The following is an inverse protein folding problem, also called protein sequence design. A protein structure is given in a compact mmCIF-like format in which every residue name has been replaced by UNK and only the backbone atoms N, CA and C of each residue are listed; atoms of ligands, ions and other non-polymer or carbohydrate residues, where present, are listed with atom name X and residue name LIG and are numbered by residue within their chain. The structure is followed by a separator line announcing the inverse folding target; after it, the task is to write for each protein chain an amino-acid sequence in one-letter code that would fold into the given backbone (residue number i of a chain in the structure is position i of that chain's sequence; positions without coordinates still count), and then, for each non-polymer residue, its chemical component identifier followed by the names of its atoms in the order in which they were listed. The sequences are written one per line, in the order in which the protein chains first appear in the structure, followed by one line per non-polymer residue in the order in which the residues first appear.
data_IF_512040269038
#
_entry.id   IF_512040269038
#
_cell.length_a   1.000
_cell.length_b   1.000
_cell.length_c   1.000
_cell.angle_alpha   90.00
_cell.angle_beta   90.00
_cell.angle_gamma   90.00
#
_symmetry.space_group_name_H-M   'P 1'
#
loop_
_entity.id
_entity.type
_entity.pdbx_description
1 polymer ?
#
# COMPACT_ATOMS: atom_id res chain seq x y z
N UNK A 1 17.68 1.00 -8.49
CA UNK A 1 17.30 -0.42 -7.91
C UNK A 1 16.16 -0.73 -7.32
N UNK A 2 15.33 -2.19 -6.90
CA UNK A 2 13.66 -2.03 -6.53
C UNK A 2 13.94 -3.00 -4.89
N UNK A 3 12.28 -2.79 -4.63
CA UNK A 3 12.57 -3.45 -3.58
C UNK A 3 10.96 -4.36 -4.12
N UNK A 4 10.85 -5.75 -3.52
CA UNK A 4 9.51 -5.93 -4.08
C UNK A 4 8.62 -7.22 -2.89
N UNK A 5 7.98 -7.91 -3.14
CA UNK A 5 7.79 -9.16 -2.57
C UNK A 5 7.12 -10.02 -3.43
N UNK A 6 7.12 -10.86 -3.88
CA UNK A 6 6.47 -11.93 -5.08
C UNK A 6 5.51 -12.30 -4.42
N UNK A 7 4.48 -11.89 -5.53
CA UNK A 7 3.20 -12.92 -4.78
C UNK A 7 2.49 -14.34 -5.25
N UNK A 8 2.43 -15.04 -4.21
CA UNK A 8 2.76 -16.39 -4.45
C UNK A 8 1.66 -16.78 -5.78
N UNK A 9 1.57 -17.38 -6.78
CA UNK A 9 1.46 -17.76 -8.13
C UNK A 9 -0.19 -18.53 -7.90
N UNK A 10 -0.96 -17.52 -8.70
CA UNK A 10 -2.03 -17.50 -9.15
C UNK A 10 -3.10 -17.38 -7.23
N UNK A 11 -2.49 -16.94 -6.44
CA UNK A 11 -3.25 -16.61 -5.11
C UNK A 11 -3.23 -15.42 -5.10
N UNK A 12 -2.43 -14.18 -5.46
CA UNK A 12 -2.27 -12.92 -4.83
C UNK A 12 -1.78 -11.99 -5.96
N UNK A 13 -1.91 -12.48 -6.68
CA UNK A 13 -1.41 -11.32 -8.28
C UNK A 13 -2.70 -10.59 -8.93
N UNK A 14 -4.03 -11.24 -7.99
CA UNK A 14 -5.55 -10.30 -8.86
C UNK A 14 -6.18 -10.47 -9.55
N UNK A 15 -6.03 -11.51 -10.62
CA UNK A 15 -5.99 -12.09 -11.87
C UNK A 15 -5.63 -14.00 -11.84
N UNK A 16 -6.07 -14.56 -12.69
CA UNK A 16 -5.67 -16.13 -13.05
C UNK A 16 -4.63 -15.94 -13.76
N UNK A 17 -3.44 -16.34 -13.34
CA UNK A 17 -2.04 -16.89 -14.61
C UNK A 17 -1.31 -15.02 -13.84
N UNK A 18 -2.06 -14.53 -13.39
CA UNK A 18 -1.28 -12.85 -13.46
C UNK A 18 -0.38 -13.34 -11.96
N UNK A 19 0.73 -12.52 -11.96
CA UNK A 19 1.42 -12.35 -10.81
C UNK A 19 1.81 -10.82 -10.74
N UNK A 20 0.39 -9.98 -10.36
CA UNK A 20 0.83 -8.41 -10.18
C UNK A 20 0.85 -8.30 -8.90
N UNK A 21 2.49 -7.39 -8.59
CA UNK A 21 2.91 -7.04 -7.43
C UNK A 21 2.80 -5.56 -7.32
N UNK A 22 2.97 -5.05 -5.82
CA UNK A 22 3.60 -3.66 -5.56
C UNK A 22 5.28 -3.69 -5.61
N UNK A 23 5.86 -2.75 -6.58
CA UNK A 23 7.25 -2.49 -6.20
C UNK A 23 7.13 -1.56 -5.86
N UNK A 24 8.65 -1.15 -5.32
CA UNK A 24 9.13 0.40 -5.21
C UNK A 24 10.75 0.26 -6.22
N UNK A 25 10.56 0.81 -6.83
CA UNK A 25 11.69 1.44 -7.47
C UNK A 25 12.38 2.61 -6.92
N UNK A 26 13.60 2.86 -6.74
CA UNK A 26 14.39 4.05 -5.81
C UNK A 26 15.93 4.13 -6.60
N UNK A 27 16.23 5.44 -6.50
CA UNK A 27 17.41 5.81 -6.65
C UNK A 27 18.34 5.76 -5.75
N UNK A 28 19.77 4.85 -5.94
CA UNK A 28 20.33 4.02 -4.59
C UNK A 28 21.83 5.21 -4.72
N UNK A 29 21.57 6.42 -5.53
CA UNK A 29 22.18 7.79 -4.80
C UNK A 29 21.73 8.40 -4.13
N UNK A 30 20.71 8.56 -4.09
CA UNK A 30 19.91 9.45 -2.68
C UNK A 30 18.95 8.96 -1.65
N UNK A 31 18.74 7.62 -2.11
CA UNK A 31 17.69 6.84 -0.81
C UNK A 31 18.73 5.28 -0.70
N UNK A 32 18.67 4.78 0.37
CA UNK A 32 18.75 3.44 0.70
C UNK A 32 17.49 2.70 1.68
N UNK A 33 17.57 1.49 1.47
CA UNK A 33 16.78 1.04 2.33
C UNK A 33 17.00 0.40 3.73
N UNK A 34 16.24 0.88 5.24
CA UNK A 34 16.25 1.07 6.14
C UNK A 34 16.69 -0.61 6.41
N UNK A 35 17.67 -0.82 6.69
CA UNK A 35 17.81 -2.53 7.52
C UNK A 35 16.50 -3.32 8.26
N UNK A 36 16.22 -4.25 7.94
CA UNK A 36 15.09 -5.06 8.54
C UNK A 36 15.61 -5.25 10.17
N UNK A 37 14.73 -5.07 11.53
CA UNK A 37 14.59 -5.71 12.65
C UNK A 37 15.43 -6.99 12.73
N UNK A 38 14.91 -8.02 11.93
CA UNK A 38 15.10 -9.56 12.42
C UNK A 38 15.62 -10.50 11.68
N UNK A 39 15.86 -9.68 10.10
CA UNK A 39 16.35 -10.62 9.19
C UNK A 39 16.59 -9.60 8.08
N UNK A 40 17.99 -10.05 7.44
CA UNK A 40 18.42 -9.22 6.19
C UNK A 40 17.20 -8.78 4.98
N UNK A 41 17.63 -7.61 4.87
CA UNK A 41 16.92 -6.99 3.93
C UNK A 41 16.66 -7.88 2.93
N UNK A 42 15.17 -8.02 2.51
CA UNK A 42 15.16 -9.37 1.31
C UNK A 42 15.00 -7.33 0.01
N UNK A 43 16.56 -7.70 -1.30
CA UNK A 43 16.50 -7.04 -1.79
C UNK A 43 15.28 -7.35 -3.34
N UNK A 44 14.94 -8.92 -3.36
CA UNK A 44 13.98 -10.07 -3.90
C UNK A 44 13.56 -10.87 -3.29
N UNK A 45 12.09 -11.28 -3.02
CA UNK A 45 11.99 -12.62 -2.83
C UNK A 45 12.01 -13.70 -4.05
N UNK A 46 13.34 -14.01 -3.59
CA UNK A 46 13.18 -15.19 -4.45
C UNK A 46 12.04 -16.33 -4.60
N UNK A 47 11.88 -17.33 -4.97
CA UNK A 47 11.28 -18.54 -5.49
C UNK A 47 9.65 -18.69 -4.16
N UNK A 48 9.89 -18.29 -3.23
CA UNK A 48 9.07 -18.72 -2.07
C UNK A 48 8.52 -17.56 -1.08
N UNK A 49 8.08 -16.46 -1.73
CA UNK A 49 7.54 -15.27 -1.19
C UNK A 49 6.18 -15.98 -0.31
N UNK A 50 6.18 -16.44 0.88
CA UNK A 50 5.28 -17.31 1.48
C UNK A 50 4.30 -15.96 1.83
N UNK A 51 3.05 -15.76 1.56
CA UNK A 51 2.58 -14.63 1.97
C UNK A 51 2.59 -14.05 3.65
N UNK A 52 2.33 -14.93 4.51
CA UNK A 52 2.20 -14.65 5.90
C UNK A 52 3.14 -14.63 6.69
N UNK A 53 4.69 -15.12 6.10
CA UNK A 53 5.27 -14.97 6.96
C UNK A 53 6.80 -13.42 6.94
N UNK A 54 6.10 -12.70 5.74
CA UNK A 54 6.45 -11.40 5.62
C UNK A 54 5.62 -10.41 5.80
N UNK A 55 5.14 -10.10 6.71
CA UNK A 55 3.74 -9.14 7.39
C UNK A 55 3.82 -7.47 7.64
N UNK A 56 3.85 -6.98 7.42
CA UNK A 56 4.68 -5.39 7.62
C UNK A 56 4.49 -5.37 9.39
N UNK A 57 5.24 -4.89 9.93
CA UNK A 57 5.46 -4.92 10.92
C UNK A 57 6.16 -3.96 11.81
N UNK A 58 5.37 -2.97 12.20
CA UNK A 58 6.65 -1.68 13.13
C UNK A 58 7.40 -2.45 14.34
N UNK A 59 8.69 -2.78 14.55
CA UNK A 59 9.09 -2.96 16.12
C UNK A 59 8.63 -1.98 17.04
N UNK A 60 9.01 -2.55 18.09
CA UNK A 60 8.59 -2.00 19.50
C UNK A 60 9.12 -0.24 20.05
N UNK A 61 10.51 -0.17 18.84
CA UNK A 61 11.13 1.24 19.59
C UNK A 61 10.53 2.05 18.04
N UNK A 62 9.66 1.42 17.44
CA UNK A 62 9.62 2.66 16.42
C UNK A 62 10.17 2.51 14.95
N UNK A 63 11.50 2.37 15.39
CA UNK A 63 12.53 2.26 14.34
C UNK A 63 13.08 1.94 12.96
N UNK A 64 12.17 0.36 13.30
CA UNK A 64 12.61 -0.42 11.54
C UNK A 64 10.99 -1.13 11.55
N UNK A 65 11.07 -1.44 10.57
CA UNK A 65 10.01 -2.88 10.42
C UNK A 65 10.71 -4.02 10.62
N UNK A 66 10.15 -5.03 11.05
CA UNK A 66 10.33 -6.09 11.29
C UNK A 66 10.66 -7.18 10.28
N UNK A 67 10.29 -6.90 8.74
CA UNK A 67 10.53 -7.26 7.61
C UNK A 67 10.61 -6.16 6.70
N UNK A 68 11.86 -5.69 5.76
CA UNK A 68 11.77 -4.59 5.49
C UNK A 68 12.11 -5.15 3.92
N UNK A 69 11.34 -5.18 2.38
CA UNK A 69 9.50 -4.77 2.62
C UNK A 69 8.98 -5.61 3.39
N UNK A 70 7.82 -5.80 3.90
CA UNK A 70 6.80 -6.25 4.57
C UNK A 70 5.30 -6.33 3.83
N UNK A 71 4.53 -6.77 3.79
CA UNK A 71 3.07 -7.22 2.96
C UNK A 71 2.09 -6.53 4.38
N UNK A 72 0.91 -5.64 3.88
CA UNK A 72 0.00 -5.15 4.63
C UNK A 72 -1.06 -6.38 4.42
N UNK A 73 -2.03 -6.94 4.82
CA UNK A 73 -3.58 -6.99 4.33
C UNK A 73 -3.22 -9.09 4.29
N UNK A 74 -1.67 -9.65 4.96
CA UNK A 74 -1.78 -11.05 4.99
C UNK A 74 -2.93 -11.62 6.09
N UNK A 75 -3.37 -13.15 5.51
CA UNK A 75 -3.92 -13.68 6.04
C UNK A 75 -5.46 -13.02 6.59
N UNK A 76 -5.81 -11.72 5.47
CA UNK A 76 -7.19 -11.17 5.80
C UNK A 76 -7.95 -11.78 4.40
N UNK A 77 -9.30 -11.98 4.71
CA UNK A 77 -10.39 -12.37 3.43
C UNK A 77 -10.50 -11.26 2.11
N UNK A 78 -10.62 -10.31 2.80
CA UNK A 78 -10.36 -9.45 1.77
C UNK A 78 -9.14 -8.90 1.11
N UNK A 79 -8.17 -9.27 0.81
CA UNK A 79 -7.29 -9.39 0.55
C UNK A 79 -6.83 -11.12 0.08
N UNK A 80 -7.57 -11.42 -0.13
CA UNK A 80 -7.32 -13.13 -0.86
C UNK A 80 -7.84 -12.49 -2.28
N UNK A 81 -6.67 -13.45 -2.92
CA UNK A 81 -6.74 -13.65 -4.56
C UNK A 81 -6.90 -11.93 -5.14
N UNK A 82 -5.95 -11.20 -4.41
CA UNK A 82 -5.67 -9.73 -4.78
C UNK A 82 -4.39 -9.58 -4.35
N UNK A 83 -3.30 -8.25 -4.28
CA UNK A 83 -2.34 -7.90 -4.57
C UNK A 83 -2.22 -7.30 -3.24
N UNK A 84 -1.27 -7.76 -1.75
CA UNK A 84 -1.15 -6.91 -0.84
C UNK A 84 -0.44 -5.51 -0.72
N UNK A 85 -1.05 -4.79 -0.33
CA UNK A 85 -0.21 -3.50 0.24
C UNK A 85 1.06 -3.76 0.93
N UNK A 86 2.44 -3.21 -0.14
CA UNK A 86 3.62 -3.17 0.36
C UNK A 86 3.77 -2.27 1.45
N UNK A 87 4.74 -2.53 2.14
CA UNK A 87 5.34 -1.51 3.22
C UNK A 87 6.93 -1.36 2.95
N UNK A 88 7.75 -0.43 3.05
CA UNK A 88 8.66 -0.13 2.40
C UNK A 88 9.29 0.88 3.57
N UNK A 89 10.42 0.91 4.19
CA UNK A 89 11.31 1.95 5.20
C UNK A 89 12.68 2.00 4.33
N UNK A 90 12.35 3.73 4.00
CA UNK A 90 13.70 4.08 3.77
C UNK A 90 14.44 5.28 4.46
N UNK A 91 16.02 5.25 3.68
CA UNK A 91 16.26 6.51 4.65
C UNK A 91 17.17 7.11 3.63
N UNK A 92 16.73 8.58 3.53
CA UNK A 92 17.37 9.47 2.58
C UNK A 92 19.32 9.23 3.16
N UNK A 93 20.31 8.88 1.85
CA UNK A 93 21.72 9.39 2.42
C UNK A 93 22.21 10.76 2.98
N UNK A 94 22.91 10.25 3.28
CA UNK A 94 23.53 11.59 3.94
C UNK A 94 23.54 13.06 3.07
N UNK A 95 23.56 13.76 3.77
CA UNK A 95 23.74 15.33 3.08
C UNK A 95 22.75 15.43 1.85
N UNK A 96 21.69 14.69 2.24
CA UNK A 96 20.30 14.83 1.47
C UNK A 96 18.91 14.63 2.22
N UNK A 97 18.55 15.69 2.79
CA UNK A 97 17.27 16.06 3.47
C UNK A 97 17.73 15.32 4.97
N UNK A 98 18.84 15.53 5.45
CA UNK A 98 19.23 15.58 6.80
C UNK A 98 19.21 13.94 7.23
N UNK A 99 19.65 13.26 6.43
CA UNK A 99 19.40 11.49 6.44
C UNK A 99 17.95 11.26 7.06
N UNK A 100 16.82 12.43 7.17
CA UNK A 100 15.67 11.68 7.46
C UNK A 100 15.12 10.57 6.62
N UNK A 101 14.52 9.79 7.40
CA UNK A 101 13.63 8.56 7.08
C UNK A 101 12.18 8.40 6.94
N UNK A 102 11.70 7.63 6.28
CA UNK A 102 10.39 7.76 5.92
C UNK A 102 9.74 6.40 5.35
N UNK A 103 8.71 6.24 5.65
CA UNK A 103 7.72 4.83 5.16
C UNK A 103 7.09 5.08 3.66
N UNK A 104 6.81 4.03 3.03
CA UNK A 104 6.53 4.47 1.43
C UNK A 104 5.13 2.93 1.96
N UNK A 105 3.83 3.29 1.55
CA UNK A 105 3.25 2.18 1.37
C UNK A 105 2.37 2.21 0.20
N UNK A 106 2.70 1.03 -0.89
CA UNK A 106 2.28 0.93 -2.25
C UNK A 106 1.03 0.16 -2.39
N UNK A 107 0.04 0.45 -3.01
CA UNK A 107 -1.14 -0.28 -2.81
C UNK A 107 -1.94 -0.24 -4.24
N UNK A 108 -2.67 -1.23 -3.98
CA UNK A 108 -3.30 -1.66 -5.39
C UNK A 108 -4.19 -2.55 -5.11
N UNK A 109 -5.69 -1.23 -5.00
CA UNK A 109 -6.62 -2.31 -4.19
C UNK A 109 -7.41 -2.97 -4.80
N UNK A 110 -8.50 -3.55 -4.50
CA UNK A 110 -9.91 -4.40 -5.51
C UNK A 110 -10.30 -3.13 -6.67
N UNK A 111 -10.34 -3.82 -8.00
CA UNK A 111 -10.66 -2.83 -8.84
C UNK A 111 -12.41 -3.11 -8.57
N UNK A 112 -12.93 -1.99 -9.73
CA UNK A 112 -14.44 -2.14 -9.80
C UNK A 112 -15.05 -3.28 -10.66
N UNK A 113 -14.57 -4.03 -10.86
CA UNK A 113 -14.84 -5.48 -11.68
C UNK A 113 -16.03 -5.92 -11.10
N UNK A 114 -16.97 -6.86 -11.97
CA UNK A 114 -18.30 -7.22 -11.11
C UNK A 114 -19.35 -6.52 -10.38
N UNK A 115 -19.00 -4.79 -9.95
CA UNK A 115 -20.05 -4.23 -9.67
C UNK A 115 -20.92 -3.80 -10.69
N UNK A 116 -22.28 -3.64 -10.20
CA UNK A 116 -23.17 -2.54 -10.91
C UNK A 116 -23.42 -1.46 -11.51
N UNK A 117 -22.95 -1.30 -12.92
CA UNK A 117 -23.31 0.09 -13.27
C UNK A 117 -24.68 0.98 -12.44
N UNK A 118 -23.95 2.14 -11.76
CA UNK A 118 -24.79 3.28 -10.70
C UNK A 118 -25.66 3.18 -11.13
N UNK A 119 -25.92 3.61 -12.88
CA UNK A 119 -27.46 3.38 -13.98
C UNK A 119 -28.00 2.18 -13.92
N UNK A 120 -27.64 1.05 -14.12
CA UNK A 120 -28.27 0.15 -14.15
C UNK A 120 -29.49 -0.31 -13.90
N UNK A 121 -29.82 -1.29 -14.49
CA UNK A 121 -31.76 -1.91 -14.40
C UNK A 121 -31.65 -2.53 -12.95
N UNK A 122 -30.87 -2.78 -11.94
CA UNK A 122 -30.50 -3.06 -10.57
C UNK A 122 -30.70 -1.81 -9.71
N UNK A 123 -31.74 -1.99 -8.94
CA UNK A 123 -31.33 -0.77 -8.17
C UNK A 123 -31.56 -1.64 -6.40
N UNK A 124 -31.05 -0.88 -5.32
CA UNK A 124 -29.58 -0.36 -5.60
C UNK A 124 -28.96 -1.24 -6.11
N UNK A 125 -27.56 -0.78 -6.78
CA UNK A 125 -26.45 -1.02 -7.66
C UNK A 125 -25.61 -1.77 -6.40
N UNK A 126 -25.49 -3.08 -6.55
CA UNK A 126 -24.55 -3.77 -6.29
C UNK A 126 -23.25 -3.95 -6.16
N UNK A 127 -22.38 -3.25 -5.22
CA UNK A 127 -21.05 -2.55 -5.33
C UNK A 127 -20.38 -3.14 -4.04
N UNK A 128 -20.07 -4.74 -4.52
CA UNK A 128 -19.05 -5.51 -3.45
C UNK A 128 -17.92 -4.87 -3.24
N UNK A 129 -17.31 -4.74 -4.39
CA UNK A 129 -15.89 -4.11 -4.65
C UNK A 129 -15.82 -3.22 -3.66
N UNK A 130 -16.45 -2.11 -3.60
CA UNK A 130 -16.27 -0.72 -2.94
C UNK A 130 -16.21 -1.19 -1.56
N UNK A 131 -16.98 -2.41 -0.60
CA UNK A 131 -16.89 -2.71 1.07
C UNK A 131 -15.55 -3.34 1.21
N UNK A 132 -14.83 -4.28 0.06
CA UNK A 132 -13.54 -4.45 -0.05
C UNK A 132 -12.67 -3.73 -0.29
N UNK A 133 -12.71 -2.76 -1.14
CA UNK A 133 -11.74 -1.40 -0.63
C UNK A 133 -11.92 -0.58 0.49
N UNK A 134 -12.76 -0.23 0.89
CA UNK A 134 -12.80 0.03 2.25
C UNK A 134 -12.28 -0.83 3.28
N UNK A 135 -12.12 -1.82 3.48
CA UNK A 135 -11.92 -2.70 4.35
C UNK A 135 -10.56 -3.06 4.20
N UNK A 136 -9.44 -2.66 2.51
CA UNK A 136 -8.17 -2.52 2.34
C UNK A 136 -7.74 -1.46 3.01
N UNK A 137 -8.35 -0.39 2.94
CA UNK A 137 -8.28 1.04 3.46
C UNK A 137 -7.64 0.81 4.88
N UNK A 138 -9.24 0.70 5.92
CA UNK A 138 -9.06 0.00 7.30
C UNK A 138 -7.84 -0.27 7.52
N UNK A 139 -7.10 -1.73 6.92
CA UNK A 139 -5.85 -2.15 7.46
C UNK A 139 -4.81 -1.94 6.70
N UNK A 140 -4.89 -0.87 5.79
CA UNK A 140 -3.84 -0.20 5.48
C UNK A 140 -3.57 0.75 6.65
N UNK A 141 -4.55 1.74 6.86
CA UNK A 141 -4.57 2.76 8.14
C UNK A 141 -4.61 2.48 9.42
N UNK A 142 -4.59 1.27 9.96
CA UNK A 142 -4.38 0.48 11.00
C UNK A 142 -2.94 -0.06 10.92
N UNK A 143 -2.54 0.05 9.97
CA UNK A 143 -0.52 0.03 9.90
C UNK A 143 -0.55 1.33 10.35
N UNK A 144 -0.66 2.46 9.27
CA UNK A 144 0.19 3.69 9.54
C UNK A 144 -0.35 4.29 10.91
N UNK A 145 -1.49 3.79 11.57
CA UNK A 145 -1.36 4.26 13.08
C UNK A 145 -0.56 3.42 13.75
N UNK A 146 -0.68 2.04 13.42
CA UNK A 146 0.71 1.50 14.34
C UNK A 146 2.09 2.23 14.37
N UNK A 147 2.39 3.02 12.62
CA UNK A 147 3.93 3.80 12.96
C UNK A 147 3.49 4.74 13.63
N UNK A 148 2.63 5.41 13.76
CA UNK A 148 2.23 6.66 14.60
C UNK A 148 1.92 6.77 15.71
N UNK A 149 1.78 5.93 16.62
CA UNK A 149 1.76 5.51 18.05
C UNK A 149 2.81 5.23 18.44
N UNK A 150 3.91 4.75 17.78
CA UNK A 150 5.46 4.53 17.88
C UNK A 150 6.09 5.36 17.89
N UNK A 151 6.01 6.12 17.02
CA UNK A 151 6.97 7.62 16.39
C UNK A 151 5.93 8.38 15.74
N UNK A 152 5.26 9.98 16.61
CA UNK A 152 3.96 10.47 16.33
C UNK A 152 4.78 11.47 14.66
N UNK A 153 6.17 11.70 15.09
CA UNK A 153 6.68 12.51 13.74
C UNK A 153 7.10 11.73 12.81
N UNK A 154 6.85 10.19 12.60
CA UNK A 154 7.55 9.87 11.58
C UNK A 154 6.15 10.05 9.82
N UNK A 155 7.08 10.26 9.45
CA UNK A 155 7.01 10.32 7.80
C UNK A 155 5.96 9.36 7.18
N UNK A 156 5.05 9.25 6.83
CA UNK A 156 4.38 8.24 6.07
C UNK A 156 3.62 8.62 4.51
N UNK A 157 4.07 7.88 3.44
CA UNK A 157 3.15 8.12 2.19
C UNK A 157 3.11 6.72 1.81
N UNK A 158 1.54 6.79 1.71
CA UNK A 158 0.53 5.77 0.86
C UNK A 158 -0.16 6.40 -0.44
N UNK A 159 0.76 5.75 -1.64
CA UNK A 159 0.44 6.01 -2.99
C UNK A 159 0.18 4.25 -3.41
N UNK A 160 -0.40 4.98 -5.20
CA UNK A 160 -0.65 3.60 -5.79
C UNK A 160 -1.95 3.48 -6.83
N UNK A 161 -2.27 2.45 -7.01
CA UNK A 161 -3.86 2.22 -7.75
C UNK A 161 -5.02 1.70 -6.65
N UNK A 162 -5.70 2.92 -5.83
CA UNK A 162 -6.05 2.49 -5.38
C UNK A 162 -7.99 1.99 -5.69
N UNK A 163 -7.68 2.06 -7.29
CA UNK A 163 -9.06 1.85 -8.08
C UNK A 163 -10.45 2.62 -7.58
N UNK A 164 -10.04 3.66 -7.06
CA UNK A 164 -11.11 4.57 -6.56
C UNK A 164 -11.15 6.16 -6.82
N UNK A 165 -11.77 6.91 -6.78
CA UNK A 165 -12.17 8.24 -6.74
C UNK A 165 -10.87 9.31 -5.92
N UNK A 166 -10.77 10.29 -6.12
CA UNK A 166 -10.57 11.19 -4.98
C UNK A 166 -11.32 11.35 -4.15
N UNK A 167 -12.57 11.75 -4.49
CA UNK A 167 -13.78 12.48 -3.98
C UNK A 167 -14.36 10.82 -3.24
N UNK A 168 -13.89 9.79 -3.46
CA UNK A 168 -14.80 8.44 -2.33
C UNK A 168 -14.61 8.18 -1.00
N UNK A 169 -15.30 7.08 -0.33
CA UNK A 169 -15.20 7.04 0.62
C UNK A 169 -13.82 6.52 0.81
N UNK A 170 -13.11 5.61 -0.24
CA UNK A 170 -11.55 4.94 0.42
C UNK A 170 -10.87 6.34 0.63
N UNK A 171 -11.01 7.12 0.15
CA UNK A 171 -10.18 8.03 -0.01
C UNK A 171 -10.39 9.14 1.12
N UNK A 172 -11.50 9.37 1.74
CA UNK A 172 -12.28 9.97 2.76
C UNK A 172 -11.44 9.22 3.80
N UNK A 173 -11.64 7.80 4.17
CA UNK A 173 -11.27 7.37 5.44
C UNK A 173 -9.64 7.55 5.38
N UNK A 174 -8.70 7.81 4.42
CA UNK A 174 -7.41 8.03 4.48
C UNK A 174 -7.53 9.29 5.12
N UNK A 175 -7.59 10.65 4.89
CA UNK A 175 -8.36 11.86 5.07
C UNK A 175 -8.49 11.68 6.86
N UNK A 176 -9.37 11.56 7.43
CA UNK A 176 -10.16 11.00 8.55
C UNK A 176 -8.97 10.39 9.27
N UNK A 177 -7.92 9.66 9.31
CA UNK A 177 -6.67 9.20 9.45
C UNK A 177 -5.73 10.14 9.58
N UNK A 178 -6.10 11.41 9.33
CA UNK A 178 -4.81 12.13 9.37
C UNK A 178 -4.32 12.52 8.47
N UNK A 179 -4.13 11.69 7.22
CA UNK A 179 -3.22 11.79 6.11
C UNK A 179 -4.01 12.66 4.93
N UNK A 180 -3.06 13.33 4.12
CA UNK A 180 -3.23 14.61 3.48
C UNK A 180 -3.25 13.88 2.06
N UNK A 181 -4.68 13.93 1.20
CA UNK A 181 -4.60 13.99 -0.64
C UNK A 181 -3.84 14.62 -1.01
N UNK A 182 -3.02 14.26 -1.62
CA UNK A 182 -1.93 15.35 -2.31
C UNK A 182 -2.31 15.79 -3.70
N UNK A 183 -3.82 14.84 -4.24
CA UNK A 183 -4.16 15.72 -5.11
C UNK A 183 -5.41 16.51 -5.10
N UNK A 184 -5.77 16.87 -3.96
CA UNK A 184 -6.78 18.02 -3.10
C UNK A 184 -5.80 19.50 -3.08
N UNK A 185 -4.16 18.94 -3.59
CA UNK A 185 -3.82 20.40 -3.47
C UNK A 185 -3.76 20.90 -5.09
N UNK A 186 -4.47 20.10 -6.02
CA UNK A 186 -4.49 20.58 -7.15
C UNK A 186 -5.87 21.52 -7.50
N UNK A 187 -6.05 22.41 -8.85
CA UNK A 187 -7.34 22.88 -9.15
C UNK A 187 -8.43 21.68 -9.44
N UNK A 188 -9.42 22.26 -9.13
CA UNK A 188 -10.30 20.98 -8.90
C UNK A 188 -10.37 20.14 -10.48
N UNK A 189 -10.71 20.99 -11.41
CA UNK A 189 -10.59 20.51 -13.04
C UNK A 189 -9.43 19.46 -13.17
N UNK A 190 -8.07 19.71 -12.24
CA UNK A 190 -6.78 18.94 -12.83
C UNK A 190 -6.66 17.52 -11.65
N UNK A 191 -7.86 17.52 -10.69
CA UNK A 191 -7.86 16.62 -9.64
C UNK A 191 -8.10 15.39 -10.52
N UNK A 192 -7.36 14.87 -10.93
CA UNK A 192 -7.18 13.72 -11.83
C UNK A 192 -5.99 12.51 -11.81
N UNK A 193 -5.55 11.58 -11.94
CA UNK A 193 -4.61 10.63 -12.59
C UNK A 193 -4.37 9.55 -13.06
N UNK A 194 -5.65 8.99 -13.46
CA UNK A 194 -5.90 8.50 -14.87
C UNK A 194 -7.40 8.29 -15.18
N UNK A 195 -8.01 8.16 -16.10
CA UNK A 195 -9.21 7.88 -16.25
C UNK A 195 -9.06 6.49 -17.87
N UNK A 196 -10.47 5.63 -16.94
CA UNK A 196 -10.44 4.42 -17.76
C UNK A 196 -11.38 4.74 -19.24
N UNK A 197 -10.66 5.09 -20.35
CA UNK A 197 -11.91 5.31 -21.25
C UNK A 197 -12.74 4.31 -21.54
#
# INVERSE_FOLDING_TARGET
NYVNIDPEKNKDGGIPNGNIRCCFLYRTDRIEVVPAAGRKTQKHSGKNGHSDELSAVIEKDGKRLKHNPGRIGTGKEYFTRTRKSLAAHFKFKDGINGGKDFFVIGNHFSSKRGDDPVWGSRQPAKRSSEERRHLQADEVIAFIDSIKEKRSDAAVISAGDYNDFWFSQTAAKFKAAGMKNAVETLPENERYTYVYA
#
